data_IF_173488220427
#
_entry.id   IF_173488220427
#
_cell.length_a   1.000
_cell.length_b   1.000
_cell.length_c   1.000
_cell.angle_alpha   90.00
_cell.angle_beta   90.00
_cell.angle_gamma   90.00
#
_symmetry.space_group_name_H-M   'P 1'
#
loop_
_entity.id
_entity.type
_entity.pdbx_description
1 polymer ?
#
# COMPACT_ATOMS: atom_id res chain seq x y z
N UNK A 1 -19.31 -9.57 43.56
CA UNK A 1 -19.00 -10.27 42.83
C UNK A 1 -17.84 -9.60 41.90
N UNK A 2 -16.65 -9.93 42.63
CA UNK A 2 -15.15 -9.26 41.61
C UNK A 2 -15.16 -9.62 40.14
N UNK A 3 -14.75 -8.46 39.20
CA UNK A 3 -14.54 -9.12 37.93
C UNK A 3 -12.85 -9.62 38.53
N UNK A 4 -12.48 -10.62 37.39
CA UNK A 4 -11.24 -11.41 37.51
C UNK A 4 -10.40 -10.47 36.99
N UNK A 5 -9.59 -10.15 37.91
CA UNK A 5 -7.98 -9.16 36.97
C UNK A 5 -7.52 -9.95 35.51
N UNK A 6 -7.22 -9.54 34.73
CA UNK A 6 -7.00 -9.77 33.40
C UNK A 6 -5.24 -10.73 34.22
N UNK A 7 -5.25 -11.40 33.21
CA UNK A 7 -4.12 -12.66 33.30
C UNK A 7 -3.03 -11.47 33.12
N UNK A 8 -1.56 -12.17 33.55
CA UNK A 8 -0.59 -11.46 33.03
C UNK A 8 0.06 -11.81 32.03
N UNK A 9 -0.68 -12.40 31.11
CA UNK A 9 0.02 -12.75 29.49
C UNK A 9 -0.55 -11.63 28.96
N UNK A 10 -1.84 -10.79 29.20
CA UNK A 10 -2.97 -9.76 28.44
C UNK A 10 -2.13 -8.41 28.77
N UNK A 11 -1.38 -8.32 30.00
CA UNK A 11 -1.32 -7.27 30.71
C UNK A 11 0.57 -6.83 29.27
N UNK A 12 1.09 -7.71 29.19
CA UNK A 12 2.39 -7.71 28.39
C UNK A 12 2.09 -7.58 27.13
N UNK A 13 1.33 -8.24 26.49
CA UNK A 13 0.80 -8.24 24.52
C UNK A 13 0.40 -6.57 24.87
N UNK A 14 -0.68 -6.21 25.88
CA UNK A 14 -1.20 -4.27 25.74
C UNK A 14 -0.01 -4.07 25.72
N UNK A 15 0.76 -4.06 26.58
CA UNK A 15 1.76 -2.87 26.54
C UNK A 15 3.17 -2.90 25.90
N UNK A 16 3.54 -4.35 24.82
CA UNK A 16 3.91 -4.60 22.94
C UNK A 16 2.81 -3.82 22.62
N UNK A 17 1.65 -3.99 22.33
CA UNK A 17 1.36 -3.32 21.35
C UNK A 17 1.15 -1.40 21.40
N UNK A 18 1.00 -1.30 22.64
CA UNK A 18 1.13 0.10 22.85
C UNK A 18 2.64 0.37 22.73
N UNK A 19 3.59 -0.21 22.89
CA UNK A 19 5.07 0.20 22.21
C UNK A 19 5.05 0.17 20.94
N UNK A 20 4.37 -0.66 20.35
CA UNK A 20 4.25 -0.89 18.77
C UNK A 20 3.70 0.43 18.05
N UNK A 21 2.40 0.98 18.99
CA UNK A 21 1.69 1.97 18.00
C UNK A 21 2.68 3.59 18.29
N UNK A 22 3.16 3.58 19.36
CA UNK A 22 4.10 4.61 19.73
C UNK A 22 5.64 4.90 18.84
N UNK A 23 5.98 3.75 18.63
CA UNK A 23 7.23 3.98 17.41
C UNK A 23 6.58 4.02 16.51
N UNK A 24 5.06 3.47 15.40
CA UNK A 24 4.60 3.65 14.45
C UNK A 24 4.03 5.72 14.19
N UNK A 25 3.49 5.77 14.75
CA UNK A 25 3.52 7.49 15.81
C UNK A 25 4.79 8.27 15.23
N UNK A 26 5.85 7.96 16.06
CA UNK A 26 7.10 8.54 16.12
C UNK A 26 7.44 8.54 14.66
N UNK A 27 7.18 7.48 13.47
CA UNK A 27 7.69 7.40 12.48
C UNK A 27 7.08 8.28 11.62
N UNK A 28 5.79 8.35 11.71
CA UNK A 28 4.97 9.19 11.04
C UNK A 28 5.56 10.70 11.17
N UNK A 29 5.56 11.08 12.51
CA UNK A 29 6.15 12.17 12.78
C UNK A 29 7.27 12.39 12.43
N UNK A 30 8.71 12.01 12.62
CA UNK A 30 10.05 12.04 11.85
C UNK A 30 9.64 12.17 10.00
N UNK A 31 8.52 11.38 9.78
CA UNK A 31 8.57 11.39 8.39
C UNK A 31 8.50 12.99 7.81
N UNK A 32 6.87 13.50 8.73
CA UNK A 32 6.16 14.39 8.33
C UNK A 32 7.43 15.63 8.34
N UNK A 33 8.21 16.03 9.56
CA UNK A 33 9.27 17.19 9.85
C UNK A 33 10.38 17.11 9.17
N UNK A 34 11.29 16.17 8.66
CA UNK A 34 12.29 15.66 8.25
C UNK A 34 12.57 15.23 6.85
N UNK A 35 11.54 14.15 6.24
CA UNK A 35 11.14 13.66 5.13
C UNK A 35 11.83 12.45 5.36
N UNK A 36 12.19 11.83 4.93
CA UNK A 36 13.47 10.80 4.64
C UNK A 36 14.92 10.67 5.36
N UNK A 37 15.45 11.67 5.31
CA UNK A 37 16.71 12.34 6.21
C UNK A 37 16.63 11.82 7.64
N UNK A 38 15.93 11.88 7.78
CA UNK A 38 15.97 12.36 9.80
C UNK A 38 15.20 10.80 10.48
N UNK A 39 15.10 10.27 9.78
CA UNK A 39 14.01 8.16 9.88
C UNK A 39 15.42 7.58 10.23
N UNK A 40 15.84 7.70 11.56
CA UNK A 40 16.89 6.59 11.90
C UNK A 40 16.48 6.02 13.44
N UNK A 41 16.57 4.63 13.63
CA UNK A 41 16.19 3.89 14.65
C UNK A 41 16.69 4.38 16.36
N UNK A 42 17.62 5.40 16.23
CA UNK A 42 18.03 6.12 17.10
C UNK A 42 17.12 6.83 17.11
N UNK A 43 17.11 8.18 16.37
CA UNK A 43 15.56 9.17 16.07
C UNK A 43 13.99 8.13 16.52
N UNK A 44 13.86 7.22 16.34
CA UNK A 44 12.49 6.73 16.19
C UNK A 44 12.57 6.63 17.72
N UNK A 45 13.47 5.31 19.06
CA UNK A 45 13.76 5.46 19.81
C UNK A 45 13.56 6.72 20.72
N UNK A 46 14.12 7.55 20.48
CA UNK A 46 14.02 8.94 21.40
C UNK A 46 12.53 9.11 20.92
N UNK A 47 12.05 9.53 19.77
CA UNK A 47 10.85 10.07 19.73
C UNK A 47 9.61 9.28 20.40
N UNK A 48 10.10 7.81 20.39
CA UNK A 48 8.72 7.24 20.85
C UNK A 48 8.72 7.19 22.43
N UNK A 49 9.77 7.74 23.04
CA UNK A 49 10.07 7.62 24.47
C UNK A 49 10.80 5.95 24.79
N UNK A 50 11.29 5.19 24.53
CA UNK A 50 11.52 3.90 24.22
C UNK A 50 13.59 3.82 24.22
N UNK A 51 13.62 2.45 25.14
CA UNK A 51 15.53 1.73 24.55
C UNK A 51 15.56 1.74 23.17
N UNK A 52 17.01 2.16 22.81
CA UNK A 52 17.43 1.93 21.07
C UNK A 52 17.25 0.48 20.93
N UNK A 53 17.12 -0.70 21.52
CA UNK A 53 16.87 -2.08 21.41
C UNK A 53 15.35 -1.68 21.07
N UNK A 54 14.31 -1.07 21.79
CA UNK A 54 12.86 -1.59 21.82
C UNK A 54 12.23 -1.30 20.18
N UNK A 55 12.74 -0.54 19.38
CA UNK A 55 12.27 -0.48 17.91
C UNK A 55 12.94 -2.13 17.07
N UNK A 56 14.24 -2.21 17.72
CA UNK A 56 14.79 -3.40 16.77
C UNK A 56 13.88 -4.81 17.52
N UNK A 57 13.35 -5.01 18.95
CA UNK A 57 13.09 -6.23 18.82
C UNK A 57 11.82 -5.73 18.35
N UNK A 58 11.02 -5.02 18.19
CA UNK A 58 9.87 -5.06 17.67
C UNK A 58 9.19 -5.06 16.23
N UNK A 59 10.25 -4.88 15.48
CA UNK A 59 10.16 -4.81 13.99
C UNK A 59 11.36 -5.42 13.09
N UNK A 60 12.34 -5.32 14.04
CA UNK A 60 13.87 -6.08 13.43
C UNK A 60 14.85 -4.71 12.20
N UNK A 61 13.46 -3.79 11.53
CA UNK A 61 14.37 -3.34 10.57
C UNK A 61 13.51 -1.89 10.91
N UNK A 62 14.27 -0.90 9.79
CA UNK A 62 13.86 0.70 9.66
C UNK A 62 12.48 0.35 8.37
N UNK A 63 13.11 -0.38 7.78
CA UNK A 63 11.91 -1.00 6.47
C UNK A 63 10.52 -1.81 6.68
N UNK A 64 10.47 -2.73 8.13
CA UNK A 64 9.37 -3.13 8.67
C UNK A 64 8.93 -2.13 9.26
N UNK A 65 9.67 -1.04 9.86
CA UNK A 65 8.82 0.15 10.84
C UNK A 65 7.77 0.96 9.60
N UNK A 66 8.70 1.30 8.70
CA UNK A 66 7.95 2.11 7.23
C UNK A 66 6.72 0.96 6.62
N UNK A 67 7.21 -0.07 6.15
CA UNK A 67 6.08 -0.83 6.03
C UNK A 67 4.60 -1.06 7.01
N UNK A 68 4.80 -1.14 7.99
CA UNK A 68 3.93 -0.79 9.64
C UNK A 68 3.41 0.61 9.48
N UNK A 69 3.90 1.72 9.33
CA UNK A 69 3.49 3.04 8.79
C UNK A 69 2.68 2.96 7.96
N UNK A 70 2.79 2.12 6.60
CA UNK A 70 1.99 2.56 4.97
C UNK A 70 0.49 1.80 5.58
N UNK A 71 1.11 0.49 6.49
CA UNK A 71 -0.23 0.08 6.61
C UNK A 71 -1.11 0.16 7.73
N UNK A 72 -0.69 1.14 8.75
CA UNK A 72 -1.76 2.39 9.85
C UNK A 72 -2.60 2.82 9.03
N UNK A 73 -3.33 2.23 7.92
CA UNK A 73 -4.20 3.23 7.07
C UNK A 73 -5.52 2.50 7.70
N UNK A 74 -6.15 3.44 9.28
CA UNK A 74 -7.16 3.52 9.87
C UNK A 74 -8.60 3.50 8.76
N UNK A 75 -9.20 2.22 8.86
CA UNK A 75 -10.20 2.56 8.25
C UNK A 75 -10.24 1.55 6.71
N UNK A 76 -9.18 1.53 6.07
CA UNK A 76 -8.78 0.81 4.71
C UNK A 76 -10.05 -0.45 5.36
N UNK A 77 -10.51 -1.53 5.74
CA UNK A 77 -11.13 -2.74 5.84
C UNK A 77 -12.70 -2.21 5.89
N UNK A 78 -12.97 -1.24 6.53
CA UNK A 78 -14.02 -0.66 6.84
C UNK A 78 -14.96 -0.33 5.57
N UNK A 79 -13.92 0.69 5.10
CA UNK A 79 -14.52 1.29 3.17
C UNK A 79 -14.23 0.40 2.35
N UNK A 80 -13.51 -0.34 2.60
CA UNK A 80 -13.31 -1.80 1.32
C UNK A 80 -14.31 -2.63 1.49
N UNK A 81 -15.17 -2.71 2.68
CA UNK A 81 -16.53 -3.70 2.93
C UNK A 81 -17.66 -3.25 2.41
N UNK A 82 -17.92 -1.98 1.53
CA UNK A 82 -18.72 -1.62 1.14
C UNK A 82 -18.47 -1.40 -0.39
N UNK A 83 -17.70 -2.48 -0.95
CA UNK A 83 -17.70 -2.78 -2.26
C UNK A 83 -17.79 -4.24 -2.57
N UNK A 84 -18.50 -5.00 -1.68
CA UNK A 84 -18.73 -6.42 -1.47
C UNK A 84 -19.69 -6.86 -2.84
N UNK A 85 -21.05 -5.67 -3.26
CA UNK A 85 -21.79 -5.66 -4.09
C UNK A 85 -20.77 -5.68 -5.75
N UNK A 86 -19.45 -5.41 -5.65
CA UNK A 86 -18.82 -4.95 -7.40
C UNK A 86 -18.24 -6.37 -7.59
N UNK A 87 -18.20 -6.64 -8.66
CA UNK A 87 -17.83 -7.37 -9.34
C UNK A 87 -16.37 -8.14 -8.93
N UNK A 88 -15.81 -9.37 -8.72
CA UNK A 88 -14.36 -9.78 -8.34
C UNK A 88 -13.42 -8.69 -8.87
N UNK A 89 -13.26 -8.68 -10.16
CA UNK A 89 -12.31 -7.94 -10.60
C UNK A 89 -12.36 -6.29 -10.53
N UNK A 90 -13.67 -5.71 -10.35
CA UNK A 90 -13.74 -4.26 -10.11
C UNK A 90 -13.51 -4.01 -8.51
N UNK A 91 -13.92 -4.91 -7.51
CA UNK A 91 -12.71 -5.31 -6.29
C UNK A 91 -11.36 -5.55 -6.07
N UNK A 92 -10.81 -5.61 -7.13
CA UNK A 92 -8.97 -5.49 -7.16
C UNK A 92 -9.37 -4.53 -7.58
N UNK A 93 -9.96 -3.51 -8.52
CA UNK A 93 -9.42 -2.03 -9.04
C UNK A 93 -9.98 -1.09 -7.76
N UNK A 94 -10.80 -1.52 -6.93
CA UNK A 94 -11.37 -0.80 -5.88
C UNK A 94 -10.60 -0.65 -4.89
N UNK A 95 -9.74 -1.68 -4.46
CA UNK A 95 -9.21 -2.00 -3.81
C UNK A 95 -7.94 -0.94 -4.08
N UNK A 96 -7.23 -1.30 -4.92
CA UNK A 96 -5.94 -0.39 -5.48
C UNK A 96 -6.32 1.46 -5.50
N UNK A 97 -7.78 1.86 -5.98
CA UNK A 97 -7.64 3.10 -6.14
C UNK A 97 -8.48 3.70 -4.56
N UNK A 98 -8.89 3.07 -3.49
CA UNK A 98 -8.88 2.98 -2.03
C UNK A 98 -7.44 3.33 -1.24
N UNK A 99 -6.52 2.41 -1.58
CA UNK A 99 -5.11 2.60 -1.61
C UNK A 99 -4.77 4.07 -2.03
N UNK A 100 -4.84 4.51 -2.77
CA UNK A 100 -4.30 5.37 -3.61
C UNK A 100 -5.01 6.88 -2.91
N UNK A 101 -6.89 7.03 -2.96
CA UNK A 101 -6.78 7.94 -2.11
C UNK A 101 -6.45 8.22 -0.70
N UNK A 102 -6.08 7.16 0.35
CA UNK A 102 -4.81 7.98 1.48
C UNK A 102 -3.89 8.66 0.73
N UNK A 103 -2.99 8.52 0.00
CA UNK A 103 -1.75 9.56 -0.31
C UNK A 103 -2.33 10.71 -1.07
N UNK A 104 -4.13 10.94 -1.45
CA UNK A 104 -4.62 12.36 -1.79
C UNK A 104 -4.91 13.39 -0.20
N UNK A 105 -4.84 12.65 0.33
CA UNK A 105 -4.87 13.19 2.39
C UNK A 105 -3.34 14.03 1.93
N UNK A 106 -2.44 13.39 2.69
CA UNK A 106 -0.92 13.71 2.78
C UNK A 106 0.15 13.83 1.94
N UNK A 107 -0.08 13.93 0.58
CA UNK A 107 0.62 13.61 -0.32
C UNK A 107 2.35 13.80 -0.09
N UNK A 108 2.35 14.90 0.36
CA UNK A 108 4.37 15.05 0.85
C UNK A 108 4.37 13.85 1.75
N UNK A 109 3.75 13.74 2.40
CA UNK A 109 3.65 12.41 3.43
C UNK A 109 4.29 11.28 2.61
N UNK A 110 3.53 10.82 2.16
CA UNK A 110 3.48 9.66 1.27
C UNK A 110 4.30 9.52 0.46
N UNK A 111 4.56 10.92 -0.45
CA UNK A 111 6.15 10.58 -1.44
C UNK A 111 7.28 10.49 -0.59
N UNK A 112 7.48 11.26 0.25
CA UNK A 112 8.44 10.77 1.28
C UNK A 112 8.63 9.30 2.07
N UNK A 113 7.64 8.57 2.34
CA UNK A 113 7.55 7.43 3.04
C UNK A 113 8.00 6.35 1.52
N UNK A 114 7.15 6.27 0.78
CA UNK A 114 7.29 5.62 -0.55
C UNK A 114 9.15 6.17 -1.34
N UNK A 115 9.24 7.08 -1.31
CA UNK A 115 10.61 7.27 -1.73
C UNK A 115 11.31 6.75 -0.30
N UNK A 116 11.43 6.39 0.81
CA UNK A 116 12.06 6.16 2.00
C UNK A 116 12.16 4.35 1.77
N UNK A 117 11.02 3.63 1.24
CA UNK A 117 11.08 2.95 0.92
C UNK A 117 11.30 1.97 -0.46
N UNK A 118 11.31 3.10 -1.60
CA UNK A 118 12.15 2.30 -2.69
C UNK A 118 13.54 2.56 -2.65
N UNK A 119 13.89 3.44 -1.81
CA UNK A 119 15.19 3.56 -1.76
C UNK A 119 16.05 2.03 -0.91
N UNK A 120 15.32 1.83 -0.06
CA UNK A 120 15.84 0.49 0.32
C UNK A 120 16.03 -0.83 0.01
N UNK A 121 17.49 -1.76 -0.09
CA UNK A 121 17.80 -2.18 -0.43
C UNK A 121 17.96 -3.78 0.48
N UNK A 122 18.40 -4.96 -0.30
CA UNK A 122 18.73 -5.87 -0.29
C UNK A 122 17.53 -6.87 1.32
N UNK A 123 18.32 -7.31 2.37
CA UNK A 123 16.98 -7.96 3.04
C UNK A 123 15.97 -7.16 3.41
N UNK A 124 15.90 -6.00 3.64
CA UNK A 124 14.86 -5.15 3.98
C UNK A 124 13.95 -5.05 2.64
N UNK A 125 14.44 -4.31 2.01
CA UNK A 125 13.55 -4.81 0.44
C UNK A 125 12.76 -5.57 0.35
N UNK A 126 13.27 -6.55 0.44
CA UNK A 126 12.62 -8.22 0.79
C UNK A 126 11.68 -8.20 1.42
N UNK A 127 11.51 -8.05 2.78
CA UNK A 127 10.82 -8.19 3.85
C UNK A 127 9.53 -7.31 3.95
N UNK A 128 9.56 -5.67 2.80
CA UNK A 128 9.06 -4.68 2.27
C UNK A 128 8.23 -5.64 1.04
N UNK A 129 8.34 -6.00 0.33
CA UNK A 129 7.62 -6.80 -0.84
C UNK A 129 7.16 -7.53 -0.45
N UNK A 130 7.37 -8.78 0.40
CA UNK A 130 6.79 -9.98 1.07
C UNK A 130 6.06 -9.31 2.72
N UNK A 131 5.04 -8.96 2.67
CA UNK A 131 3.94 -8.70 3.63
C UNK A 131 3.24 -9.53 3.83
N UNK A 132 2.93 -10.82 4.35
CA UNK A 132 2.26 -12.04 4.54
C UNK A 132 0.51 -11.55 4.59
N UNK A 133 0.46 -10.76 4.99
CA UNK A 133 -0.82 -10.05 5.45
C UNK A 133 -1.45 -9.45 4.60
N UNK A 134 -0.98 -8.38 3.61
CA UNK A 134 -1.00 -7.60 2.59
C UNK A 134 -0.95 -8.57 1.20
N UNK A 135 -0.13 -9.71 1.40
CA UNK A 135 -0.34 -10.49 0.45
C UNK A 135 -1.47 -11.37 0.31
N UNK A 136 -1.86 -12.06 1.15
CA UNK A 136 -3.12 -12.62 1.61
C UNK A 136 -4.40 -11.69 1.39
N UNK A 137 -4.34 -10.38 1.80
CA UNK A 137 -5.46 -10.08 1.06
C UNK A 137 -5.23 -9.97 -0.35
N UNK A 138 -4.51 -9.47 -1.08
CA UNK A 138 -4.84 -9.20 -2.31
C UNK A 138 -4.63 -10.45 -3.07
N UNK A 139 -4.13 -11.73 -2.99
CA UNK A 139 -4.64 -13.12 -3.26
C UNK A 139 -5.70 -13.38 -3.07
N UNK A 140 -6.44 -13.07 -1.74
CA UNK A 140 -7.76 -13.92 -1.61
C UNK A 140 -8.64 -13.01 -2.55
N UNK A 141 -8.27 -11.83 -3.45
CA UNK A 141 -9.33 -10.97 -4.37
C UNK A 141 -9.07 -11.73 -5.55
N UNK A 142 -7.95 -12.03 -5.88
CA UNK A 142 -7.69 -13.00 -7.39
C UNK A 142 -8.39 -14.09 -7.22
N UNK A 143 -8.21 -15.03 -5.80
CA UNK A 143 -8.85 -15.86 -5.68
C UNK A 143 -10.39 -16.03 -5.96
N UNK A 144 -10.73 -15.20 -5.07
CA UNK A 144 -12.52 -14.88 -5.43
C UNK A 144 -12.86 -14.76 -6.85
N UNK A 145 -12.10 -14.10 -7.58
CA UNK A 145 -12.10 -13.41 -9.11
C UNK A 145 -11.68 -15.09 -9.84
N UNK A 146 -11.02 -16.26 -9.79
CA UNK A 146 -10.57 -17.04 -10.25
C UNK A 146 -11.92 -17.95 -9.79
N UNK A 147 -12.14 -18.36 -8.69
CA UNK A 147 -13.20 -19.24 -8.34
C UNK A 147 -14.39 -18.96 -8.57
N UNK A 148 -14.93 -17.72 -9.41
CA UNK A 148 -15.93 -16.95 -9.92
C UNK A 148 -15.95 -17.05 -11.61
N UNK A 149 -15.18 -17.97 -11.75
CA UNK A 149 -14.35 -17.71 -12.94
C UNK A 149 -14.49 -16.48 -13.89
N UNK A 150 -13.72 -15.29 -13.58
CA UNK A 150 -13.14 -14.32 -14.14
C UNK A 150 -12.21 -14.54 -14.48
N UNK A 151 -11.44 -15.24 -13.84
CA UNK A 151 -9.83 -15.67 -14.32
C UNK A 151 -9.35 -16.80 -14.54
N UNK A 152 -8.79 -17.26 -15.65
CA UNK A 152 -8.45 -18.18 -16.34
C UNK A 152 -7.62 -19.41 -15.76
N UNK A 153 -7.93 -20.81 -15.54
CA UNK A 153 -7.73 -21.62 -14.46
C UNK A 153 -6.14 -21.83 -14.90
N UNK A 154 -5.09 -21.24 -15.96
CA UNK A 154 -3.94 -21.83 -15.81
C UNK A 154 -3.61 -20.60 -15.40
N UNK A 155 -4.06 -19.36 -15.00
CA UNK A 155 -3.47 -18.55 -14.80
C UNK A 155 -3.18 -18.12 -12.97
N UNK A 156 -1.69 -18.55 -12.37
CA UNK A 156 -1.38 -18.27 -11.11
C UNK A 156 -1.55 -17.04 -10.23
N UNK A 157 -2.83 -17.01 -9.35
CA UNK A 157 -3.11 -15.61 -8.72
C UNK A 157 -1.89 -14.52 -7.82
N UNK A 158 -1.27 -15.72 -7.32
CA UNK A 158 0.13 -15.35 -6.60
C UNK A 158 0.58 -14.75 -7.52
N UNK A 159 1.13 -15.45 -8.78
CA UNK A 159 1.85 -14.71 -9.80
C UNK A 159 1.19 -13.37 -10.41
N UNK A 160 0.26 -13.23 -10.95
CA UNK A 160 -0.59 -12.53 -11.08
C UNK A 160 -0.58 -11.07 -9.87
N UNK A 161 -0.62 -11.64 -8.93
CA UNK A 161 -0.37 -10.47 -7.59
C UNK A 161 1.05 -10.10 -7.76
N UNK A 162 2.15 -10.43 -8.23
CA UNK A 162 3.51 -9.90 -8.14
C UNK A 162 3.80 -9.02 -9.38
N UNK A 163 2.89 -9.59 -10.04
CA UNK A 163 2.94 -8.14 -11.48
C UNK A 163 2.43 -7.12 -10.97
N UNK A 164 0.87 -7.46 -10.91
CA UNK A 164 0.47 -5.76 -10.11
C UNK A 164 1.39 -5.09 -9.10
N UNK A 165 1.48 -5.85 -8.62
CA UNK A 165 2.57 -5.24 -6.91
C UNK A 165 3.64 -4.43 -7.91
N UNK A 166 4.18 -5.05 -9.13
CA UNK A 166 5.56 -4.21 -9.83
C UNK A 166 5.39 -3.26 -10.44
N UNK A 167 3.77 -3.55 -11.02
CA UNK A 167 3.09 -2.36 -12.11
C UNK A 167 2.91 -1.35 -11.36
N UNK A 168 2.30 -1.12 -9.52
CA UNK A 168 2.02 -0.12 -8.46
C UNK A 168 3.25 0.83 -8.29
N UNK A 169 4.41 -0.30 -7.78
CA UNK A 169 5.54 0.24 -8.02
C UNK A 169 6.33 1.03 -8.56
N UNK A 170 6.36 0.35 -9.93
CA UNK A 170 6.52 1.18 -10.89
C UNK A 170 6.02 2.78 -11.02
N UNK A 171 4.71 2.67 -10.62
CA UNK A 171 3.78 4.07 -10.69
C UNK A 171 4.63 5.12 -10.02
N UNK A 172 4.32 4.63 -8.33
CA UNK A 172 5.11 5.36 -7.58
C UNK A 172 6.14 5.44 -7.81
N UNK A 173 7.26 5.05 -8.22
CA UNK A 173 8.89 5.55 -8.64
C UNK A 173 8.55 6.89 -9.24
N UNK A 174 7.41 6.46 -10.48
CA UNK A 174 7.36 8.01 -11.09
C UNK A 174 6.47 9.33 -10.96
N UNK A 175 5.19 8.71 -10.04
CA UNK A 175 5.46 9.51 -8.87
C UNK A 175 5.55 10.42 -7.71
N UNK A 176 6.97 9.76 -7.43
CA UNK A 176 7.58 10.36 -6.39
C UNK A 176 8.77 11.12 -6.97
N UNK A 177 9.54 10.97 -8.40
CA UNK A 177 10.47 11.14 -9.03
C UNK A 177 9.66 12.80 -9.63
N UNK A 178 8.02 13.12 -9.77
CA UNK A 178 7.85 14.52 -10.31
C UNK A 178 7.22 13.92 -11.29
N UNK A 179 7.69 12.93 -12.16
CA UNK A 179 7.27 12.79 -13.57
C UNK A 179 6.25 12.34 -14.17
N UNK A 180 4.96 12.12 -13.18
CA UNK A 180 3.45 12.50 -12.86
C UNK A 180 2.62 12.55 -11.67
N UNK A 181 1.58 13.68 -11.69
CA UNK A 181 1.50 14.42 -10.93
C UNK A 181 0.57 13.60 -10.30
N UNK A 182 -0.34 13.91 -8.73
CA UNK A 182 -1.09 13.17 -7.96
C UNK A 182 -2.68 12.83 -8.89
N UNK A 183 -3.15 13.72 -9.51
CA UNK A 183 -4.13 13.39 -10.01
C UNK A 183 -4.21 12.55 -11.56
N UNK A 184 -2.90 12.25 -11.98
CA UNK A 184 -2.77 10.54 -12.69
C UNK A 184 -2.37 9.39 -12.09
N UNK A 185 -2.29 9.46 -10.57
CA UNK A 185 -1.64 8.27 -9.53
C UNK A 185 -2.68 7.57 -9.72
N UNK A 186 -3.84 7.55 -9.50
CA UNK A 186 -5.08 6.52 -9.30
C UNK A 186 -5.10 5.63 -10.71
N UNK A 187 -5.89 6.66 -12.03
CA UNK A 187 -5.98 6.50 -13.22
C UNK A 187 -4.80 5.52 -14.37
N UNK A 188 -3.05 6.06 -13.87
CA UNK A 188 -2.38 5.04 -14.05
C UNK A 188 -2.58 3.42 -13.16
N UNK A 189 -2.65 3.61 -11.92
CA UNK A 189 -3.01 2.13 -11.31
C UNK A 189 -4.08 1.79 -12.10
N UNK A 190 -5.30 1.90 -11.92
CA UNK A 190 -6.58 1.32 -12.37
C UNK A 190 -6.00 1.22 -13.91
N UNK A 191 -5.34 2.16 -14.66
CA UNK A 191 -5.01 1.20 -16.35
C UNK A 191 -3.95 0.32 -16.34
N UNK A 192 -2.79 0.18 -15.37
CA UNK A 192 -2.17 -0.99 -15.64
C UNK A 192 -2.88 -2.17 -15.00
N UNK A 193 -3.82 -2.37 -14.03
CA UNK A 193 -3.87 -3.56 -13.17
C UNK A 193 -5.55 -3.60 -14.80
N UNK A 194 -6.04 -3.25 -14.64
CA UNK A 194 -7.11 -3.42 -15.87
C UNK A 194 -7.07 -4.53 -16.79
N UNK A 195 -5.68 -3.61 -17.21
CA UNK A 195 -4.90 -4.69 -18.59
C UNK A 195 -3.98 -5.79 -18.19
N UNK A 196 -3.69 -5.96 -17.36
CA UNK A 196 -3.53 -7.03 -16.31
C UNK A 196 -4.43 -7.96 -16.10
N UNK A 197 -5.38 -7.88 -15.65
CA UNK A 197 -6.61 -8.67 -15.05
C UNK A 197 -7.38 -9.08 -16.34
N UNK A 198 -6.93 -8.03 -17.73
CA UNK A 198 -7.80 -8.30 -19.09
C UNK A 198 -6.88 -9.20 -19.44
N UNK A 199 -5.55 -9.56 -19.44
CA UNK A 199 -4.69 -10.16 -19.67
C UNK A 199 -4.76 -11.82 -19.36
N UNK A 200 -5.56 -12.21 -18.12
CA UNK A 200 -5.40 -12.97 -17.11
C UNK A 200 -7.19 -13.50 -17.60
N UNK A 201 -8.26 -12.56 -18.00
CA UNK A 201 -9.28 -12.96 -17.86
C UNK A 201 -10.21 -14.27 -18.43
N UNK A 202 -11.30 -14.86 -18.18
CA UNK A 202 -11.73 -15.47 -19.08
C UNK A 202 -12.43 -14.30 -20.05
N UNK A 203 -13.08 -14.68 -20.90
CA UNK A 203 -14.31 -14.59 -21.87
C UNK A 203 -15.29 -13.37 -21.12
N UNK A 204 -15.67 -13.84 -19.98
CA UNK A 204 -16.43 -13.10 -19.02
C UNK A 204 -15.90 -12.11 -18.26
N UNK A 205 -14.79 -12.08 -18.39
CA UNK A 205 -13.93 -10.53 -17.85
C UNK A 205 -13.52 -9.50 -18.91
N UNK A 206 -13.36 -10.20 -19.80
CA UNK A 206 -12.36 -9.46 -20.83
C UNK A 206 -13.12 -7.96 -21.22
N UNK A 207 -14.30 -8.07 -21.69
CA UNK A 207 -14.97 -6.86 -22.28
C UNK A 207 -14.95 -5.75 -21.02
N UNK A 208 -15.87 -6.28 -19.66
CA UNK A 208 -15.36 -5.58 -18.63
C UNK A 208 -14.17 -5.02 -18.14
N UNK A 209 -12.98 -5.77 -18.41
CA UNK A 209 -11.94 -5.11 -18.47
C UNK A 209 -10.99 -4.25 -19.50
N UNK A 210 -11.72 -4.60 -20.70
CA UNK A 210 -11.15 -3.54 -21.47
C UNK A 210 -11.98 -1.78 -21.54
N UNK A 211 -13.29 -1.91 -21.09
CA UNK A 211 -14.50 -0.94 -20.36
C UNK A 211 -13.66 -0.19 -19.51
N UNK A 212 -13.06 -0.55 -17.98
CA UNK A 212 -11.77 0.12 -17.14
C UNK A 212 -10.84 -0.14 -17.84
N UNK A 213 -10.25 -0.46 -18.41
CA UNK A 213 -8.99 0.32 -19.21
C UNK A 213 -9.27 1.63 -19.82
N UNK A 214 -10.33 1.63 -20.77
CA UNK A 214 -10.57 2.46 -22.14
C UNK A 214 -11.19 3.75 -20.86
N UNK A 215 -12.25 3.61 -19.84
CA UNK A 215 -12.10 4.54 -18.88
C UNK A 215 -10.78 5.15 -18.15
N UNK A 216 -10.11 4.73 -17.54
CA UNK A 216 -8.98 5.10 -17.27
C UNK A 216 -7.64 5.95 -18.04
N UNK A 217 -7.98 4.98 -19.11
CA UNK A 217 -7.27 6.10 -20.23
C UNK A 217 -7.66 7.41 -20.99
N UNK A 218 -8.96 7.43 -20.62
CA UNK A 218 -9.65 8.75 -20.98
C UNK A 218 -9.06 9.60 -19.72
N UNK A 219 -9.37 9.02 -18.52
CA UNK A 219 -8.78 9.84 -17.60
C UNK A 219 -7.45 10.38 -17.83
N UNK A 220 -6.58 9.53 -17.49
CA UNK A 220 -5.05 9.79 -18.31
C UNK A 220 -5.06 11.12 -19.05
N UNK A 221 -5.59 10.96 -20.44
CA UNK A 221 -5.27 11.84 -21.46
C UNK A 221 -6.30 13.27 -21.21
N UNK A 222 -7.07 13.13 -19.74
CA UNK A 222 -7.03 14.80 -19.93
C UNK A 222 -6.54 15.31 -18.57
N UNK A 223 -5.74 14.61 -17.76
CA UNK A 223 -4.90 14.99 -16.89
C UNK A 223 -3.84 15.66 -17.72
N UNK A 224 -3.23 16.67 -16.88
CA UNK A 224 -2.16 17.49 -17.82
C UNK A 224 -0.69 16.92 -17.29
N UNK A 225 0.16 16.80 -18.31
CA UNK A 225 1.26 15.91 -17.94
C UNK A 225 1.76 16.66 -17.25
N UNK A 226 3.14 16.40 -16.14
CA UNK A 226 3.49 17.00 -15.34
C UNK A 226 4.81 17.52 -15.86
N UNK A 227 5.17 17.38 -17.03
CA UNK A 227 6.01 18.47 -17.81
C UNK A 227 6.00 19.46 -18.08
N UNK A 228 5.06 20.48 -18.25
CA UNK A 228 4.23 21.48 -18.44
C UNK A 228 4.43 21.91 -16.95
N UNK A 229 4.51 21.87 -15.76
CA UNK A 229 4.84 22.70 -14.70
C UNK A 229 6.08 23.16 -13.83
N UNK A 230 6.93 22.76 -14.84
CA UNK A 230 8.77 22.79 -14.66
C UNK A 230 9.76 23.50 -15.47
N UNK A 231 8.97 24.36 -16.43
CA UNK A 231 10.45 25.21 -16.92
C UNK A 231 10.11 26.18 -15.98
N UNK A 232 10.98 27.16 -15.61
CA UNK A 232 11.07 28.54 -15.30
C UNK A 232 12.01 28.94 -16.50
N UNK A 233 11.12 29.98 -16.66
CA UNK A 233 11.16 31.15 -17.85
C UNK A 233 13.06 31.49 -17.63
#
# INVERSE_FOLDING_TARGET
MGQPAPAAGGRREEAKAERRRRIIHAARELIRETGDAGLSMRALAARAGVSLATPYNLFGSKGAILLAVLEDIKGFGRRFAGYEACSPPDRVLKAAALAVSYYEQDPDFYRALWGSMLRTTGAEARSMIFNPKREAFWIGLLDAAASDGWLLPEIDTAALMRNLDFTFRSIMLHWINGEIGLDSLQPAVGYGYALALRGAATDKGQQLMLERALAFQAELAASPAASDRGRPD
#
